data_IF_775137981032
#
_entry.id   IF_775137981032
#
_cell.length_a   1.000
_cell.length_b   1.000
_cell.length_c   1.000
_cell.angle_alpha   90.00
_cell.angle_beta   90.00
_cell.angle_gamma   90.00
#
_symmetry.space_group_name_H-M   'P 1'
#
loop_
_entity.id
_entity.type
_entity.pdbx_description
1 polymer ?
#
# COMPACT_ATOMS: atom_id res chain seq x y z
N UNK A 1 -9.13 20.98 -9.74
CA UNK A 1 -8.49 19.60 -8.88
C UNK A 1 -7.25 19.91 -8.76
N UNK A 2 -6.58 19.02 -7.19
CA UNK A 2 -5.08 19.29 -7.42
C UNK A 2 -4.55 17.90 -6.48
N UNK A 3 -3.76 17.65 -7.40
CA UNK A 3 -2.94 16.25 -7.31
C UNK A 3 -1.50 16.76 -6.21
N UNK A 4 -1.12 16.25 -5.11
CA UNK A 4 -0.56 16.86 -4.12
C UNK A 4 0.22 14.84 -3.97
N UNK A 5 1.35 14.59 -4.26
CA UNK A 5 2.41 13.36 -4.27
C UNK A 5 4.17 13.86 -3.58
N UNK A 6 4.68 13.24 -2.92
CA UNK A 6 5.86 12.80 -2.37
C UNK A 6 6.97 13.00 -3.59
N UNK A 7 6.16 12.52 -4.41
CA UNK A 7 7.13 11.90 -5.25
C UNK A 7 7.40 13.00 -7.02
N UNK A 8 8.28 12.92 -7.27
CA UNK A 8 8.98 13.66 -8.06
C UNK A 8 8.22 13.65 -9.94
N UNK A 9 7.11 11.84 -10.10
CA UNK A 9 6.54 12.40 -11.07
C UNK A 9 5.35 11.51 -10.83
N UNK A 10 4.43 11.79 -11.85
CA UNK A 10 2.82 10.72 -11.33
C UNK A 10 3.25 9.73 -11.29
N UNK A 11 2.80 8.55 -10.72
CA UNK A 11 2.89 7.37 -10.23
C UNK A 11 1.91 6.70 -9.38
N UNK A 12 1.84 5.40 -9.85
CA UNK A 12 0.97 4.56 -8.79
C UNK A 12 -0.33 4.88 -8.91
N UNK A 13 -1.30 4.91 -7.56
CA UNK A 13 -3.06 5.85 -7.78
C UNK A 13 -2.85 6.88 -8.60
N UNK A 14 -2.14 7.97 -8.58
CA UNK A 14 -2.18 9.43 -9.49
C UNK A 14 -2.47 8.84 -10.77
N UNK A 15 -1.00 8.23 -11.20
CA UNK A 15 -0.97 7.92 -12.87
C UNK A 15 -2.74 7.31 -13.33
N UNK A 16 -3.03 6.36 -12.38
CA UNK A 16 -4.44 5.68 -12.97
C UNK A 16 -5.83 6.80 -12.87
N UNK A 17 -6.04 7.28 -11.98
CA UNK A 17 -6.79 8.53 -12.06
C UNK A 17 -7.09 8.94 -13.01
N UNK A 18 -5.28 10.13 -12.96
CA UNK A 18 -5.27 10.93 -14.32
C UNK A 18 -5.45 10.32 -15.38
N UNK A 19 -5.07 8.93 -15.73
CA UNK A 19 -5.68 8.22 -17.52
C UNK A 19 -6.92 8.39 -17.79
N UNK A 20 -7.35 8.17 -16.31
CA UNK A 20 -9.41 7.77 -16.17
C UNK A 20 -9.79 8.95 -16.47
N UNK A 21 -9.41 10.25 -15.61
CA UNK A 21 -9.76 11.48 -16.40
C UNK A 21 -9.43 11.86 -17.18
N UNK A 22 -8.75 11.62 -17.81
CA UNK A 22 -8.54 12.45 -19.22
C UNK A 22 -9.04 11.26 -20.60
N UNK A 23 -9.15 10.12 -20.25
CA UNK A 23 -9.82 8.78 -21.01
C UNK A 23 -11.15 9.60 -21.07
N UNK A 24 -11.92 10.05 -19.88
CA UNK A 24 -13.36 10.49 -19.90
C UNK A 24 -13.76 12.14 -20.62
N UNK A 25 -12.64 12.71 -20.18
CA UNK A 25 -12.34 13.94 -20.98
C UNK A 25 -13.46 14.85 -19.80
N UNK A 26 -12.83 14.59 -18.63
CA UNK A 26 -13.50 15.58 -17.57
C UNK A 26 -13.37 16.95 -18.04
N UNK A 27 -14.47 17.91 -17.29
CA UNK A 27 -14.49 19.51 -17.07
C UNK A 27 -13.06 19.63 -16.04
N UNK A 28 -12.83 18.56 -15.22
CA UNK A 28 -11.47 18.99 -14.46
C UNK A 28 -10.45 20.21 -14.56
N UNK A 29 -10.13 21.02 -14.10
CA UNK A 29 -9.48 21.53 -14.09
C UNK A 29 -8.12 21.46 -13.02
N UNK A 30 -7.02 20.48 -13.98
CA UNK A 30 -5.97 19.82 -13.06
C UNK A 30 -4.61 20.39 -13.17
N UNK A 31 -4.12 20.45 -11.65
CA UNK A 31 -2.65 20.71 -10.78
C UNK A 31 -1.96 19.96 -10.31
N UNK A 32 -1.13 20.03 -10.65
CA UNK A 32 -0.01 18.51 -9.91
C UNK A 32 1.08 19.63 -9.47
N UNK A 33 1.27 19.07 -7.88
CA UNK A 33 2.08 19.69 -6.92
C UNK A 33 2.93 18.66 -6.48
N UNK A 34 4.22 18.30 -7.69
CA UNK A 34 4.63 16.87 -7.11
C UNK A 34 5.94 17.66 -6.28
N UNK A 35 6.72 16.92 -6.02
CA UNK A 35 7.91 17.22 -5.38
C UNK A 35 9.49 17.38 -6.26
N UNK A 36 9.69 18.57 -6.53
CA UNK A 36 10.62 18.66 -7.40
C UNK A 36 11.88 18.00 -7.25
N UNK A 37 12.19 17.47 -6.01
CA UNK A 37 13.50 16.65 -5.79
C UNK A 37 13.26 16.16 -4.01
N UNK A 38 13.50 14.99 -3.74
CA UNK A 38 14.08 14.26 -2.61
C UNK A 38 14.74 15.46 -1.19
N UNK A 39 15.60 15.98 -1.69
CA UNK A 39 16.24 17.05 -1.20
C UNK A 39 16.28 18.36 -0.97
N UNK A 40 15.37 18.42 -2.09
CA UNK A 40 15.11 20.34 -2.09
C UNK A 40 13.94 20.44 -0.95
N UNK A 41 14.52 21.33 -0.42
CA UNK A 41 13.35 22.53 0.59
C UNK A 41 12.20 23.67 -0.41
N UNK A 42 10.96 24.13 0.08
CA UNK A 42 10.33 24.55 -0.75
C UNK A 42 11.05 25.89 -0.63
N UNK A 43 10.58 26.47 -1.26
CA UNK A 43 10.92 28.39 -1.31
C UNK A 43 9.74 28.58 -0.43
N UNK A 44 9.93 30.12 -0.17
CA UNK A 44 8.54 30.82 0.69
C UNK A 44 7.42 30.73 -0.80
N UNK A 45 8.01 31.22 -1.99
CA UNK A 45 7.00 30.92 -2.99
C UNK A 45 6.03 30.19 -3.96
N UNK A 46 6.86 29.04 -3.63
CA UNK A 46 6.16 27.55 -3.31
C UNK A 46 5.41 27.29 -2.93
N UNK A 47 5.62 27.70 -1.40
CA UNK A 47 4.82 27.59 -0.22
C UNK A 47 3.11 28.01 -0.69
N UNK A 48 3.69 29.80 -0.84
CA UNK A 48 2.43 30.48 -1.07
C UNK A 48 1.48 29.98 -2.24
N UNK A 49 2.36 29.61 -3.16
CA UNK A 49 1.78 29.16 -4.59
C UNK A 49 0.50 27.92 -4.16
N UNK A 50 1.56 26.99 -3.41
CA UNK A 50 0.58 25.65 -2.90
C UNK A 50 -0.56 26.35 -1.57
N UNK A 51 -0.56 27.09 -0.71
CA UNK A 51 -1.30 27.18 -0.36
C UNK A 51 -2.40 27.94 -0.93
N UNK A 52 -2.22 28.96 -1.74
CA UNK A 52 -3.05 29.35 -2.68
C UNK A 52 -4.37 28.45 -3.36
N UNK A 53 -3.30 26.95 -4.18
CA UNK A 53 -4.03 26.16 -4.77
C UNK A 53 -4.80 25.18 -3.72
N UNK A 54 -4.51 25.33 -2.79
CA UNK A 54 -5.13 24.36 -1.60
C UNK A 54 -6.24 25.25 -1.76
N UNK A 55 -6.48 26.61 -1.20
CA UNK A 55 -7.10 27.48 -1.08
C UNK A 55 -8.17 27.49 -1.96
N UNK A 56 -7.63 27.30 -3.71
CA UNK A 56 -9.41 27.35 -4.67
C UNK A 56 -9.66 25.98 -5.47
N UNK A 57 -8.61 25.02 -4.79
CA UNK A 57 -9.16 23.21 -5.36
C UNK A 57 -10.86 23.05 -5.03
N UNK A 58 -11.35 22.50 -5.51
CA UNK A 58 -12.42 21.93 -4.84
C UNK A 58 -11.76 20.49 -4.37
N UNK A 59 -11.05 19.64 -5.22
CA UNK A 59 -10.26 18.41 -4.49
C UNK A 59 -9.18 19.04 -4.16
N UNK A 60 -8.69 18.14 -3.50
CA UNK A 60 -7.43 18.22 -3.03
C UNK A 60 -6.64 16.82 -2.28
N UNK A 61 -6.33 15.85 -3.66
CA UNK A 61 -6.05 14.34 -3.75
C UNK A 61 -4.60 14.07 -3.26
N UNK A 62 -4.68 13.18 -1.96
CA UNK A 62 -3.28 12.89 -1.75
C UNK A 62 -2.67 11.25 -1.67
N UNK A 63 -1.28 11.19 -1.59
CA UNK A 63 -1.82 10.05 -2.11
C UNK A 63 -0.16 9.50 -0.77
N UNK A 64 0.14 10.01 0.04
CA UNK A 64 0.89 10.26 1.39
C UNK A 64 1.10 10.73 2.18
N UNK A 65 1.59 11.01 3.34
CA UNK A 65 1.84 11.68 4.66
C UNK A 65 1.81 13.50 4.44
N UNK A 66 1.42 14.30 4.73
CA UNK A 66 1.27 15.72 4.27
C UNK A 66 1.25 16.49 5.32
N UNK A 67 2.62 16.74 6.64
CA UNK A 67 2.27 17.44 7.23
C UNK A 67 1.40 19.22 7.20
N UNK A 68 2.26 19.64 6.24
CA UNK A 68 1.56 20.92 6.08
C UNK A 68 0.24 21.12 5.77
N UNK A 69 -0.75 20.13 5.30
CA UNK A 69 -2.39 20.21 5.39
C UNK A 69 -3.07 19.97 6.53
N UNK A 70 -2.41 19.21 7.20
CA UNK A 70 -3.13 18.61 8.64
C UNK A 70 -3.78 20.09 9.67
N UNK A 71 -3.06 21.41 9.47
CA UNK A 71 -3.88 22.54 10.31
C UNK A 71 -4.73 23.27 9.35
N UNK A 72 -4.59 22.87 8.45
CA UNK A 72 -5.70 23.46 7.66
C UNK A 72 -7.43 23.27 7.44
N UNK A 73 -8.08 24.09 7.85
CA UNK A 73 -9.42 23.45 8.02
C UNK A 73 -10.07 23.72 6.46
N UNK A 74 -10.58 22.59 6.40
CA UNK A 74 -11.07 22.29 4.81
C UNK A 74 -12.41 22.87 4.66
N UNK A 75 -12.82 23.72 3.63
CA UNK A 75 -14.15 24.57 3.37
C UNK A 75 -15.17 23.61 2.89
N UNK A 76 -16.75 24.13 3.41
CA UNK A 76 -17.57 22.93 3.29
C UNK A 76 -17.69 22.27 1.81
N UNK A 77 -17.49 23.20 0.78
CA UNK A 77 -17.15 22.58 -0.78
C UNK A 77 -16.23 22.09 -1.50
N UNK A 78 -15.27 21.90 -0.53
CA UNK A 78 -13.75 21.04 -0.76
C UNK A 78 -13.44 19.98 -0.20
N UNK A 79 -12.91 19.08 -0.70
CA UNK A 79 -12.44 17.61 -0.30
C UNK A 79 -11.08 17.79 0.13
N UNK A 80 -10.82 16.71 1.02
CA UNK A 80 -9.24 16.67 1.11
C UNK A 80 -9.18 14.95 1.35
N UNK A 81 -8.79 14.59 -0.07
CA UNK A 81 -9.08 12.75 0.04
C UNK A 81 -7.79 12.65 0.32
N UNK A 82 -7.72 11.32 0.77
CA UNK A 82 -6.62 10.45 0.88
C UNK A 82 -6.85 8.97 0.11
N UNK A 83 -5.96 9.01 -0.87
CA UNK A 83 -5.73 8.00 -1.60
C UNK A 83 -4.89 6.57 -1.25
N UNK A 84 -3.98 7.12 -0.34
CA UNK A 84 -3.04 6.04 0.22
C UNK A 84 -1.37 5.55 -0.33
N UNK A 85 -1.06 5.18 -0.01
CA UNK A 85 0.49 4.33 -0.77
C UNK A 85 0.56 2.82 -0.21
N UNK A 86 -0.81 2.15 0.70
CA UNK A 86 -0.81 0.93 0.70
C UNK A 86 -2.32 0.27 0.73
N UNK A 87 -2.20 -1.17 0.54
CA UNK A 87 -3.38 -2.06 0.17
C UNK A 87 -3.69 -2.55 1.37
N UNK A 88 -4.75 -2.62 1.55
CA UNK A 88 -5.40 -3.62 2.85
C UNK A 88 -4.71 -2.93 3.97
N UNK A 89 -4.93 -3.65 5.32
CA UNK A 89 -4.29 -2.85 6.67
C UNK A 89 -3.52 -4.79 7.30
N UNK A 90 -2.56 -3.81 7.21
CA UNK A 90 -1.41 -4.70 8.49
C UNK A 90 -0.96 -4.42 9.06
N UNK A 91 0.13 -3.52 9.16
CA UNK A 91 0.47 -3.08 10.56
C UNK A 91 -0.38 -2.15 11.31
N UNK A 92 -0.84 -1.62 12.73
CA UNK A 92 -1.06 -0.54 12.85
C UNK A 92 -0.36 0.74 12.60
N UNK A 93 -1.12 1.89 12.30
CA UNK A 93 -0.64 3.06 11.99
C UNK A 93 -1.38 4.28 12.27
N UNK A 94 -1.07 5.55 12.49
CA UNK A 94 -1.51 6.57 12.91
C UNK A 94 -1.96 6.45 14.24
N UNK A 95 -3.43 6.70 14.52
CA UNK A 95 -3.90 6.63 16.13
C UNK A 95 -4.12 5.68 16.64
N UNK A 96 -4.11 4.78 15.80
CA UNK A 96 -4.11 3.10 16.35
C UNK A 96 -2.62 2.82 16.99
N UNK A 97 -1.51 3.86 17.05
CA UNK A 97 -0.62 3.45 17.97
C UNK A 97 -0.40 4.77 18.90
N UNK A 98 -1.76 5.48 19.39
CA UNK A 98 -1.52 6.35 20.50
C UNK A 98 -0.91 5.67 22.21
N UNK A 99 0.17 6.18 22.49
CA UNK A 99 0.73 5.79 23.84
C UNK A 99 1.71 4.29 23.04
N UNK A 100 2.07 4.40 22.04
CA UNK A 100 3.05 3.45 21.80
C UNK A 100 4.68 4.11 21.05
N UNK A 101 5.87 3.51 21.60
CA UNK A 101 6.78 3.69 20.54
C UNK A 101 6.83 4.53 19.10
N UNK A 102 6.58 6.04 19.17
CA UNK A 102 7.05 6.29 17.84
C UNK A 102 5.35 6.57 17.50
N UNK A 103 4.24 6.69 17.89
CA UNK A 103 2.48 6.96 17.87
C UNK A 103 2.66 8.38 17.77
N UNK A 104 1.43 8.85 17.56
CA UNK A 104 0.97 10.65 18.05
C UNK A 104 0.82 10.44 18.62
N UNK A 105 0.94 11.87 18.90
CA UNK A 105 0.42 12.78 20.58
C UNK A 105 -1.22 12.85 20.17
N UNK A 106 -1.54 12.91 21.61
CA UNK A 106 -3.37 12.90 21.31
C UNK A 106 -3.69 14.42 20.94
N UNK A 107 -2.79 15.15 21.15
CA UNK A 107 -2.77 16.29 20.54
C UNK A 107 -2.64 16.88 18.93
N UNK A 108 -1.87 15.87 18.31
CA UNK A 108 -1.39 16.04 17.16
C UNK A 108 -3.06 16.32 16.25
N UNK A 109 -2.51 17.11 14.95
CA UNK A 109 -3.39 16.95 14.47
C UNK A 109 -3.22 16.01 12.54
N UNK A 110 -2.54 15.25 12.61
CA UNK A 110 -1.76 14.49 11.67
C UNK A 110 -3.49 13.73 10.82
N UNK A 111 -3.83 13.57 9.65
CA UNK A 111 -4.49 12.93 9.12
C UNK A 111 -6.06 13.54 9.35
N UNK A 112 -6.26 14.11 10.73
CA UNK A 112 -7.52 14.60 11.28
C UNK A 112 -8.13 15.35 10.37
N UNK A 113 -7.92 16.04 9.34
CA UNK A 113 -8.62 16.81 8.80
C UNK A 113 -9.08 16.26 6.87
N UNK A 114 -8.88 15.05 6.91
CA UNK A 114 -9.48 14.17 5.46
C UNK A 114 -10.62 13.86 5.65
N UNK A 115 -11.33 14.81 4.71
CA UNK A 115 -12.91 14.84 4.24
C UNK A 115 -13.16 13.23 3.51
N UNK A 116 -12.39 12.31 3.04
CA UNK A 116 -12.41 11.10 2.53
C UNK A 116 -11.58 10.44 2.22
N UNK A 117 -11.28 9.03 2.88
CA UNK A 117 -9.84 8.34 2.50
C UNK A 117 -10.49 7.08 1.60
N UNK A 118 -9.77 6.80 0.73
CA UNK A 118 -9.96 5.26 0.29
C UNK A 118 -9.72 4.03 0.92
N UNK A 119 -10.38 3.29 0.53
CA UNK A 119 -9.91 1.76 1.26
C UNK A 119 -10.76 0.70 0.09
N UNK A 120 -9.47 -0.58 0.23
CA UNK A 120 -9.86 -1.93 -0.68
C UNK A 120 -10.98 -2.28 -0.50
N UNK A 121 -11.40 -2.28 0.53
CA UNK A 121 -12.40 -3.33 1.37
C UNK A 121 -12.96 -2.73 2.67
N UNK A 122 -14.81 -2.55 2.47
CA UNK A 122 -15.40 -2.48 4.07
C UNK A 122 -14.93 -3.13 4.90
N UNK A 123 -14.38 -4.06 5.12
CA UNK A 123 -13.75 -4.64 6.12
C UNK A 123 -12.82 -4.33 6.89
N UNK A 124 -12.16 -3.41 6.49
CA UNK A 124 -10.84 -2.68 6.59
C UNK A 124 -11.43 -1.03 7.34
N UNK A 125 -12.66 -1.04 6.78
CA UNK A 125 -12.62 1.15 7.43
C UNK A 125 -12.58 0.74 8.33
N UNK A 126 -12.97 0.65 9.48
CA UNK A 126 -12.42 1.03 10.76
C UNK A 126 -11.30 1.03 10.90
N UNK A 127 -10.45 0.42 10.90
CA UNK A 127 -9.37 0.30 11.05
C UNK A 127 -8.38 1.51 10.19
N UNK A 128 -9.18 2.05 9.20
CA UNK A 128 -8.52 3.42 8.63
C UNK A 128 -9.22 4.26 9.26
N UNK A 129 -10.29 4.52 9.66
CA UNK A 129 -11.39 5.21 10.64
C UNK A 129 -10.05 6.03 12.03
N UNK A 130 -10.15 4.57 12.65
CA UNK A 130 -9.25 4.79 14.03
C UNK A 130 -7.40 5.37 13.30
N UNK A 131 -6.91 4.61 12.51
CA UNK A 131 -5.69 4.83 12.33
C UNK A 131 -5.30 6.48 11.68
N UNK A 132 -6.69 7.20 10.82
CA UNK A 132 -6.42 8.68 10.68
C UNK A 132 -7.01 9.59 11.81
N UNK A 133 -7.68 8.90 12.30
CA UNK A 133 -8.59 9.06 13.86
C UNK A 133 -9.67 10.07 13.25
N UNK A 134 -10.26 9.51 11.98
CA UNK A 134 -11.28 10.47 11.38
C UNK A 134 -12.88 9.63 11.36
N UNK A 135 -13.90 10.04 11.26
CA UNK A 135 -15.60 9.56 10.78
C UNK A 135 -15.79 8.00 10.50
N UNK A 136 -16.04 7.46 10.72
CA UNK A 136 -16.05 6.30 10.02
C UNK A 136 -16.98 6.23 8.52
N UNK A 137 -17.75 7.04 7.88
CA UNK A 137 -18.74 7.51 7.08
C UNK A 137 -17.52 8.44 6.04
N UNK A 138 -16.31 9.00 6.83
CA UNK A 138 -15.34 9.41 5.45
C UNK A 138 -14.64 8.74 4.93
N UNK A 139 -14.65 7.50 5.54
CA UNK A 139 -13.87 5.70 4.95
C UNK A 139 -14.82 5.41 3.78
N UNK A 140 -13.76 5.51 2.03
CA UNK A 140 -14.55 4.87 0.78
C UNK A 140 -14.08 3.69 0.30
N UNK A 141 -15.23 2.30 0.21
CA UNK A 141 -14.14 1.10 0.09
C UNK A 141 -14.57 1.20 -1.03
N UNK A 142 -14.03 2.13 -2.23
CA UNK A 142 -14.12 1.65 -3.46
C UNK A 142 -13.20 1.50 -4.39
N UNK A 143 -12.28 0.74 -3.73
CA UNK A 143 -10.99 -0.03 -3.97
C UNK A 143 -9.74 1.16 -4.02
N UNK A 144 -8.29 0.32 -4.64
CA UNK A 144 -7.22 1.24 -5.15
C UNK A 144 -7.11 1.06 -6.41
N UNK A 145 -7.23 2.69 -6.53
CA UNK A 145 -6.94 2.46 -8.38
C UNK A 145 -5.88 1.94 -8.83
N UNK A 146 -4.60 2.16 -8.34
CA UNK A 146 -3.25 0.75 -8.81
C UNK A 146 -3.87 -0.38 -8.98
N UNK A 147 -4.48 -0.76 -8.09
CA UNK A 147 -4.70 -2.23 -8.36
C UNK A 147 -5.36 -2.85 -9.45
N UNK A 148 -5.75 -1.90 -10.48
CA UNK A 148 -6.66 -2.02 -12.12
C UNK A 148 -5.85 -3.01 -12.35
N UNK A 149 -4.39 -2.53 -12.65
CA UNK A 149 -3.25 -3.28 -13.22
C UNK A 149 -3.20 -4.66 -13.38
N UNK A 150 -4.19 -5.28 -12.00
CA UNK A 150 -4.03 -6.28 -12.07
C UNK A 150 -4.69 -7.72 -12.55
N UNK A 151 -5.94 -6.86 -13.19
CA UNK A 151 -6.67 -7.00 -13.86
C UNK A 151 -6.92 -6.72 -15.58
N UNK A 152 -6.28 -6.01 -15.94
CA UNK A 152 -5.83 -5.41 -17.55
C UNK A 152 -5.04 -6.63 -18.02
N UNK A 153 -4.93 -7.25 -18.78
CA UNK A 153 -4.23 -8.40 -19.23
C UNK A 153 -3.63 -7.89 -20.52
N UNK A 154 -4.38 -6.77 -21.07
CA UNK A 154 -3.07 -6.33 -22.44
C UNK A 154 -1.80 -5.24 -21.37
N UNK A 155 -2.50 -4.88 -20.11
CA UNK A 155 -1.25 -3.29 -19.83
C UNK A 155 -0.33 -4.98 -18.91
N UNK A 156 -0.89 -6.02 -18.33
CA UNK A 156 0.09 -6.60 -17.56
C UNK A 156 1.34 -7.68 -18.97
N UNK A 157 0.51 -7.74 -20.00
CA UNK A 157 1.42 -8.11 -20.62
C UNK A 157 2.37 -7.07 -21.58
N UNK A 158 2.26 -6.26 -21.93
CA UNK A 158 3.53 -4.94 -21.73
C UNK A 158 4.09 -4.84 -20.91
N UNK A 159 3.88 -4.79 -19.56
CA UNK A 159 5.00 -4.46 -18.22
C UNK A 159 6.03 -5.83 -18.80
N UNK A 160 5.60 -6.74 -18.58
CA UNK A 160 6.02 -8.00 -18.64
C UNK A 160 7.12 -8.32 -20.34
N UNK A 161 6.72 -7.51 -20.68
CA UNK A 161 7.60 -7.65 -22.36
C UNK A 161 8.72 -6.42 -22.46
N UNK A 162 8.02 -5.06 -21.58
CA UNK A 162 9.10 -4.04 -21.24
C UNK A 162 9.94 -4.90 -20.16
N UNK A 163 9.46 -5.16 -18.87
CA UNK A 163 10.40 -5.48 -18.04
C UNK A 163 11.81 -6.98 -18.83
N UNK A 164 11.11 -7.44 -19.63
CA UNK A 164 11.89 -8.68 -19.82
C UNK A 164 12.98 -8.13 -20.95
N UNK A 165 12.96 -6.81 -21.58
CA UNK A 165 14.11 -5.98 -22.23
C UNK A 165 14.48 -5.01 -21.24
N UNK A 166 14.11 -4.55 -20.53
CA UNK A 166 14.75 -3.72 -19.43
C UNK A 166 15.58 -4.43 -18.57
N UNK A 167 15.24 -5.50 -17.93
CA UNK A 167 16.07 -6.49 -17.28
C UNK A 167 16.11 -7.88 -17.96
N UNK A 168 17.30 -8.12 -19.07
CA UNK A 168 17.43 -9.28 -19.90
C UNK A 168 18.06 -10.46 -19.36
N UNK A 169 18.35 -10.03 -17.99
CA UNK A 169 18.60 -11.45 -17.20
C UNK A 169 17.10 -12.36 -16.41
N UNK A 170 15.97 -11.68 -16.59
CA UNK A 170 14.89 -12.23 -16.30
C UNK A 170 14.43 -13.75 -17.63
N UNK A 171 14.76 -13.41 -18.76
CA UNK A 171 14.56 -14.12 -19.99
C UNK A 171 15.16 -15.73 -19.39
N UNK A 172 14.23 -16.62 -19.86
CA UNK A 172 14.25 -17.92 -19.81
C UNK A 172 14.48 -18.28 -17.86
N UNK A 173 14.22 -17.72 -16.99
CA UNK A 173 14.57 -17.85 -15.56
C UNK A 173 13.13 -17.90 -14.72
N UNK A 174 13.20 -18.84 -13.78
CA UNK A 174 12.06 -17.66 -12.96
C UNK A 174 12.40 -16.78 -11.70
N UNK A 175 11.34 -15.92 -11.59
CA UNK A 175 11.95 -14.80 -10.70
C UNK A 175 11.75 -14.93 -9.64
N UNK A 176 12.45 -14.92 -8.16
CA UNK A 176 11.93 -14.88 -7.17
C UNK A 176 12.33 -13.05 -6.89
N UNK A 177 11.34 -12.23 -6.43
CA UNK A 177 11.47 -11.28 -5.87
C UNK A 177 11.44 -11.36 -4.53
N UNK A 178 12.52 -10.62 -3.49
CA UNK A 178 12.59 -10.46 -2.43
C UNK A 178 12.19 -9.08 -2.18
N UNK A 179 11.11 -8.69 -1.32
CA UNK A 179 10.47 -7.03 -1.17
C UNK A 179 10.24 -7.53 0.58
N UNK A 180 11.27 -7.21 1.50
CA UNK A 180 10.89 -7.25 3.00
C UNK A 180 10.75 -5.81 3.84
N UNK A 181 10.02 -5.61 4.74
CA UNK A 181 10.09 -4.54 5.18
C UNK A 181 11.39 -4.01 5.70
N UNK A 182 12.10 -2.95 5.90
CA UNK A 182 12.95 -2.54 6.84
C UNK A 182 12.62 -2.36 8.25
N UNK A 183 13.94 -2.86 9.13
CA UNK A 183 13.97 -2.11 10.56
C UNK A 183 14.32 -0.75 11.19
N UNK A 184 13.74 -0.75 12.30
CA UNK A 184 14.03 0.61 13.19
C UNK A 184 12.97 1.49 12.40
N UNK A 185 12.96 3.10 13.11
CA UNK A 185 12.41 4.21 13.10
C UNK A 185 12.25 5.28 12.13
N UNK A 186 11.32 5.06 11.04
CA UNK A 186 12.18 6.02 9.44
C UNK A 186 13.47 5.91 9.33
N UNK A 187 13.96 7.19 8.35
CA UNK A 187 15.11 6.81 7.42
C UNK A 187 17.05 6.64 7.99
N UNK A 188 16.75 7.29 8.95
CA UNK A 188 17.98 7.44 9.93
C UNK A 188 18.23 6.23 10.50
N UNK A 189 17.40 5.35 10.52
CA UNK A 189 17.98 4.40 10.98
C UNK A 189 17.44 2.37 10.53
N UNK A 190 16.88 3.27 9.85
CA UNK A 190 16.39 2.17 8.88
C UNK A 190 17.55 0.87 7.81
N UNK A 191 17.86 -0.18 8.85
CA UNK A 191 18.05 -1.45 8.33
C UNK A 191 17.37 -2.37 8.15
N UNK A 192 17.90 -3.74 7.24
CA UNK A 192 17.69 -5.15 6.87
C UNK A 192 18.36 -5.71 7.80
N UNK A 193 18.27 -6.91 8.41
CA UNK A 193 19.29 -7.73 9.34
C UNK A 193 19.27 -8.86 8.36
N UNK A 194 20.50 -8.68 7.23
CA UNK A 194 20.62 -9.41 5.96
C UNK A 194 21.34 -11.07 6.61
N UNK A 195 21.87 -10.41 7.95
CA UNK A 195 22.89 -11.93 8.51
C UNK A 195 21.61 -13.27 8.96
N UNK A 196 20.37 -12.76 8.67
CA UNK A 196 19.55 -13.86 8.86
C UNK A 196 18.94 -14.46 7.65
N UNK A 197 20.00 -14.41 6.26
CA UNK A 197 19.80 -15.02 5.42
C UNK A 197 21.25 -15.37 4.80
N UNK A 198 21.47 -16.95 4.22
CA UNK A 198 22.32 -17.45 3.63
C UNK A 198 22.58 -17.67 2.38
N UNK A 199 22.96 -16.19 2.13
CA UNK A 199 23.04 -16.19 0.57
C UNK A 199 23.94 -17.55 -0.05
N UNK A 200 24.91 -18.01 0.39
CA UNK A 200 25.82 -18.70 -0.88
C UNK A 200 24.66 -20.42 -0.94
N UNK A 201 23.88 -20.39 0.51
CA UNK A 201 23.24 -21.50 0.52
C UNK A 201 22.11 -21.45 -0.08
N UNK A 202 21.28 -20.04 -0.60
CA UNK A 202 20.90 -20.07 -1.45
C UNK A 202 20.84 -20.02 -2.59
N UNK A 203 21.89 -19.24 -3.13
CA UNK A 203 22.24 -19.35 -4.45
C UNK A 203 22.96 -20.59 -4.72
N UNK A 204 23.42 -21.54 -4.08
CA UNK A 204 24.01 -23.16 -4.50
C UNK A 204 22.80 -24.09 -4.82
N UNK A 205 21.72 -23.85 -4.13
CA UNK A 205 20.03 -24.12 -4.46
C UNK A 205 19.28 -23.78 -5.54
N UNK A 206 19.16 -22.71 -6.25
CA UNK A 206 18.33 -21.78 -7.29
C UNK A 206 18.89 -21.21 -8.19
N UNK A 207 20.51 -21.24 -8.21
CA UNK A 207 21.01 -20.31 -9.25
C UNK A 207 20.41 -21.04 -10.61
N UNK A 208 20.57 -22.45 -10.65
CA UNK A 208 20.09 -22.89 -12.18
C UNK A 208 19.06 -22.84 -12.53
N UNK A 209 17.85 -22.71 -12.12
CA UNK A 209 16.58 -22.24 -12.33
C UNK A 209 15.97 -20.94 -12.18
N UNK A 210 17.06 -20.07 -11.49
CA UNK A 210 16.09 -18.97 -11.04
C UNK A 210 17.30 -17.42 -10.58
N UNK A 211 16.19 -16.34 -10.81
CA UNK A 211 16.87 -15.29 -10.29
C UNK A 211 16.54 -14.46 -9.31
N UNK A 212 16.87 -13.86 -8.52
CA UNK A 212 16.67 -13.48 -7.17
C UNK A 212 16.49 -11.82 -7.14
N UNK A 213 16.06 -10.97 -7.18
CA UNK A 213 15.63 -9.88 -7.38
C UNK A 213 15.34 -9.24 -6.07
N UNK A 214 16.26 -8.45 -5.61
CA UNK A 214 16.37 -7.47 -3.98
C UNK A 214 15.58 -6.21 -4.16
N UNK A 215 14.45 -6.11 -4.52
CA UNK A 215 13.73 -4.90 -3.83
C UNK A 215 13.96 -4.21 -2.31
N UNK A 216 15.04 -3.96 -1.76
CA UNK A 216 15.31 -3.09 -0.49
C UNK A 216 14.41 -1.85 -0.37
N UNK A 217 13.99 -1.51 0.71
CA UNK A 217 13.39 -0.28 1.03
C UNK A 217 14.73 0.72 0.57
N UNK A 218 14.34 2.24 -0.41
CA UNK A 218 15.28 2.93 -0.18
C UNK A 218 15.94 3.57 0.87
N UNK A 219 15.10 3.00 2.37
CA UNK A 219 15.63 3.69 3.71
C UNK A 219 17.38 2.66 4.28
N UNK A 220 16.89 1.83 3.98
CA UNK A 220 17.89 0.58 3.91
C UNK A 220 19.50 0.82 3.59
N UNK A 221 20.39 1.27 4.63
CA UNK A 221 21.75 1.81 4.56
C UNK A 221 22.57 0.79 4.53
N UNK A 222 22.04 -0.78 5.23
CA UNK A 222 23.17 -1.73 5.28
C UNK A 222 22.69 -2.82 4.12
N UNK A 223 22.98 -2.46 2.85
CA UNK A 223 22.22 -3.45 1.44
C UNK A 223 23.78 -4.29 1.47
N UNK A 224 23.65 -5.66 1.62
CA UNK A 224 24.19 -6.63 1.41
C UNK A 224 25.30 -6.41 -0.08
N UNK A 225 26.80 -6.79 0.61
CA UNK A 225 27.80 -7.00 -0.69
C UNK A 225 27.41 -7.96 -1.13
N UNK A 226 27.94 -8.97 -1.98
CA UNK A 226 27.42 -10.56 -2.69
C UNK A 226 28.70 -10.27 -3.45
N UNK A 227 29.07 -11.20 -3.12
CA UNK A 227 30.55 -11.92 -3.97
C UNK A 227 30.10 -12.08 -5.40
N UNK A 228 31.35 -11.76 -6.38
CA UNK A 228 30.60 -11.68 -7.77
C UNK A 228 30.62 -12.77 -8.77
N UNK A 229 30.62 -14.18 -7.69
CA UNK A 229 30.98 -15.50 -8.21
C UNK A 229 29.36 -15.52 -8.10
N UNK A 230 28.70 -14.47 -7.52
CA UNK A 230 26.75 -14.90 -7.63
C UNK A 230 25.77 -14.03 -8.58
N UNK A 231 27.00 -13.38 -9.03
CA UNK A 231 26.09 -12.00 -10.19
C UNK A 231 25.35 -12.33 -11.37
N UNK A 232 25.31 -13.60 -11.69
CA UNK A 232 24.08 -14.32 -12.53
C UNK A 232 22.98 -14.33 -11.55
N UNK A 233 22.34 -14.16 -10.35
CA UNK A 233 21.60 -14.88 -9.78
C UNK A 233 20.81 -13.31 -8.91
N UNK A 234 22.16 -13.39 -8.30
CA UNK A 234 21.26 -11.79 -7.19
C UNK A 234 21.20 -10.40 -8.10
N UNK A 235 20.16 -9.71 -8.34
CA UNK A 235 20.01 -8.48 -8.88
C UNK A 235 19.54 -7.57 -8.05
N UNK A 236 20.03 -6.09 -7.60
CA UNK A 236 19.45 -5.26 -7.13
C UNK A 236 18.60 -4.57 -8.01
N UNK A 237 17.06 -4.29 -7.37
CA UNK A 237 15.90 -3.98 -8.39
C UNK A 237 15.58 -2.72 -7.17
N UNK A 238 16.40 -2.27 -6.44
CA UNK A 238 15.54 -1.36 -5.24
C UNK A 238 15.70 0.13 -6.26
N UNK A 239 16.30 0.55 -7.28
CA UNK A 239 15.82 1.58 -7.69
C UNK A 239 14.53 1.53 -8.65
N UNK A 240 14.13 0.36 -9.07
CA UNK A 240 13.14 0.39 -10.04
C UNK A 240 11.82 0.82 -9.08
N UNK A 241 10.91 1.72 -10.07
CA UNK A 241 10.19 2.36 -9.08
C UNK A 241 8.75 1.86 -8.43
N UNK A 242 8.04 1.30 -9.61
CA UNK A 242 6.77 0.49 -9.47
C UNK A 242 6.80 -0.73 -8.88
N UNK A 243 6.74 -0.98 -7.37
CA UNK A 243 6.74 -2.43 -7.30
C UNK A 243 5.83 -3.35 -7.72
N UNK A 244 4.71 -2.67 -8.25
CA UNK A 244 3.59 -3.65 -9.04
C UNK A 244 4.31 -3.96 -10.57
N UNK A 245 4.98 -3.53 -11.09
CA UNK A 245 5.90 -3.91 -11.94
C UNK A 245 6.57 -5.28 -12.01
N UNK A 246 7.17 -5.07 -10.89
CA UNK A 246 7.88 -6.24 -10.60
C UNK A 246 7.37 -7.74 -9.99
N UNK A 247 6.24 -7.15 -9.49
CA UNK A 247 5.26 -8.22 -8.83
C UNK A 247 5.03 -8.80 -10.02
N UNK A 248 4.48 -8.16 -11.05
CA UNK A 248 3.95 -9.40 -12.07
C UNK A 248 5.03 -10.12 -12.89
N UNK A 249 6.04 -9.93 -13.03
CA UNK A 249 7.36 -10.73 -13.33
C UNK A 249 7.96 -11.64 -12.47
N UNK A 250 7.17 -11.72 -10.89
CA UNK A 250 7.81 -12.48 -10.03
C UNK A 250 6.89 -13.98 -9.95
N UNK A 251 7.49 -14.97 -10.53
CA UNK A 251 7.17 -16.13 -10.11
C UNK A 251 7.00 -16.40 -8.87
N UNK A 252 7.75 -16.16 -7.54
CA UNK A 252 7.40 -15.64 -6.31
C UNK A 252 7.51 -14.93 -5.92
N UNK A 253 7.01 -14.38 -4.48
CA UNK A 253 7.38 -13.20 -4.00
C UNK A 253 8.00 -14.01 -2.23
N UNK A 254 8.95 -13.47 -1.99
CA UNK A 254 9.42 -13.55 -0.54
C UNK A 254 9.56 -11.89 -0.14
N UNK A 255 8.41 -11.93 1.21
CA UNK A 255 8.42 -10.99 2.18
C UNK A 255 8.25 -11.23 3.41
N UNK A 256 8.13 -10.17 4.42
CA UNK A 256 7.55 -10.50 5.71
C UNK A 256 6.50 -9.45 6.01
N UNK A 257 6.55 -8.13 7.00
CA UNK A 257 5.73 -7.17 7.18
C UNK A 257 5.33 -6.28 6.29
N UNK A 258 5.40 -6.59 5.23
CA UNK A 258 5.34 -5.42 4.01
C UNK A 258 3.76 -5.55 3.90
N UNK A 259 2.97 -4.72 3.66
CA UNK A 259 1.58 -4.50 2.69
C UNK A 259 1.98 -4.69 1.10
N UNK A 260 2.89 -5.04 0.68
CA UNK A 260 3.02 -5.69 -0.99
C UNK A 260 2.60 -7.29 -0.97
N UNK A 261 1.92 -7.93 0.19
CA UNK A 261 1.36 -9.21 0.05
C UNK A 261 0.21 -9.21 -0.26
N UNK A 262 -0.72 -7.82 -0.15
CA UNK A 262 -2.20 -7.56 -0.71
C UNK A 262 -2.53 -7.78 -2.09
N UNK A 263 -0.86 -7.11 -2.86
CA UNK A 263 -1.37 -6.62 -4.04
C UNK A 263 -0.67 -8.15 -5.07
N UNK A 264 0.45 -8.68 -4.41
CA UNK A 264 0.87 -10.00 -4.75
C UNK A 264 -0.45 -11.16 -4.80
N UNK A 265 -1.40 -10.81 -3.63
CA UNK A 265 -2.19 -12.07 -3.51
C UNK A 265 -3.43 -12.47 -4.85
N UNK A 266 -3.39 -10.80 -5.48
CA UNK A 266 -4.14 -10.98 -6.29
C UNK A 266 -3.65 -11.71 -7.77
N UNK A 267 -2.23 -11.77 -7.85
CA UNK A 267 -1.63 -13.19 -8.79
C UNK A 267 -1.54 -14.11 -8.57
N UNK A 268 -2.56 -14.81 -7.56
CA UNK A 268 -2.48 -16.10 -6.64
C UNK A 268 -2.02 -16.95 -7.45
N UNK A 269 -0.54 -16.35 -6.96
CA UNK A 269 1.17 -17.20 -7.14
C UNK A 269 1.71 -17.26 -5.37
N UNK A 270 2.71 -18.44 -5.41
CA UNK A 270 3.33 -18.38 -3.95
C UNK A 270 4.17 -17.33 -3.65
N UNK A 271 3.71 -17.54 -2.02
CA UNK A 271 4.28 -16.13 -1.39
C UNK A 271 4.65 -17.44 -0.57
N UNK A 272 6.02 -16.03 0.19
CA UNK A 272 6.71 -16.97 1.30
C UNK A 272 7.02 -15.72 2.63
N UNK A 273 6.95 -15.82 3.67
CA UNK A 273 7.02 -14.96 4.75
C UNK A 273 7.69 -15.54 5.86
N UNK A 274 9.08 -14.67 4.84
CA UNK A 274 10.47 -15.03 5.73
C UNK A 274 10.54 -14.40 6.77
N UNK A 275 10.34 -14.54 7.81
CA UNK A 275 9.96 -13.77 9.19
C UNK A 275 10.54 -14.06 10.82
N UNK A 276 12.08 -14.71 10.56
CA UNK A 276 12.97 -15.05 11.45
C UNK A 276 13.23 -13.98 12.95
N UNK A 277 12.79 -12.88 12.95
CA UNK A 277 12.94 -11.96 13.69
C UNK A 277 11.28 -11.42 14.33
N UNK A 278 10.32 -12.44 14.58
CA UNK A 278 8.98 -11.69 13.96
C UNK A 278 8.51 -11.76 15.89
N UNK A 279 8.66 -12.56 16.64
CA UNK A 279 8.87 -12.16 17.94
C UNK A 279 9.98 -10.33 17.93
N UNK A 280 10.62 -10.10 17.43
CA UNK A 280 11.10 -9.02 18.57
C UNK A 280 10.81 -7.78 17.55
N UNK A 281 10.61 -8.26 16.27
CA UNK A 281 9.48 -7.56 15.45
C UNK A 281 7.93 -6.98 16.37
N UNK A 282 7.25 -8.07 16.85
CA UNK A 282 6.12 -7.85 17.19
C UNK A 282 6.36 -6.89 18.56
N UNK A 283 7.74 -6.93 19.42
CA UNK A 283 7.85 -6.13 20.31
C UNK A 283 7.76 -4.25 20.14
N UNK A 284 8.18 -3.88 19.33
CA UNK A 284 8.35 -2.63 18.49
C UNK A 284 6.94 -2.11 17.45
N UNK A 285 6.40 -3.04 17.12
CA UNK A 285 5.05 -2.76 16.14
C UNK A 285 4.40 -3.75 16.34
N UNK A 286 3.10 -3.52 15.99
CA UNK A 286 2.07 -4.11 16.01
C UNK A 286 0.95 -4.58 14.52
N UNK A 287 0.52 -5.45 14.84
CA UNK A 287 -0.81 -5.76 13.72
C UNK A 287 -2.20 -5.72 14.12
N UNK A 288 -2.82 -4.95 12.82
CA UNK A 288 -4.46 -5.20 13.17
C UNK A 288 -5.17 -6.76 13.53
N UNK A 289 -4.09 -7.36 12.87
CA UNK A 289 -4.72 -8.89 12.73
C UNK A 289 -3.67 -9.94 13.56
N UNK A 290 -3.88 -11.36 14.05
CA UNK A 290 -3.12 -11.95 13.90
C UNK A 290 -1.97 -12.86 13.30
N UNK A 291 -0.29 -12.12 12.91
CA UNK A 291 0.34 -12.87 12.34
C UNK A 291 -0.22 -14.09 11.41
N UNK A 292 -0.41 -15.01 12.15
CA UNK A 292 -0.41 -16.38 11.88
C UNK A 292 -1.17 -16.87 10.77
N UNK A 293 -2.07 -15.81 11.54
CA UNK A 293 -3.54 -16.36 11.08
C UNK A 293 -4.18 -15.23 9.53
N UNK A 294 -3.50 -14.31 9.70
CA UNK A 294 -3.17 -13.65 8.35
C UNK A 294 -2.62 -13.94 7.63
N UNK A 295 -1.25 -14.27 7.38
CA UNK A 295 -0.09 -14.82 6.27
C UNK A 295 -1.28 -15.66 5.22
N UNK A 296 -0.83 -14.80 3.72
CA UNK A 296 -2.06 -15.81 2.73
C UNK A 296 -0.75 -16.98 2.58
N UNK A 297 0.08 -16.38 2.59
CA UNK A 297 1.34 -17.64 2.17
C UNK A 297 2.02 -18.63 3.22
N UNK A 298 3.15 -19.18 3.28
CA UNK A 298 3.70 -20.24 4.02
C UNK A 298 4.63 -19.15 5.19
N UNK A 299 5.04 -19.49 6.23
CA UNK A 299 6.29 -18.90 6.83
C UNK A 299 7.59 -19.55 6.57
N UNK A 300 8.73 -19.06 6.99
CA UNK A 300 9.73 -19.56 6.90
C UNK A 300 10.19 -18.37 8.27
N UNK A 301 10.90 -19.34 8.89
CA UNK A 301 11.94 -18.46 10.16
C UNK A 301 13.01 -18.82 10.15
N UNK A 302 13.66 -19.71 9.50
CA UNK A 302 15.38 -19.93 8.39
C UNK A 302 15.64 -19.78 6.94
N UNK A 303 16.77 -19.63 6.50
CA UNK A 303 16.74 -20.10 5.34
C UNK A 303 16.99 -21.83 4.73
N UNK A 304 17.25 -22.42 5.69
CA UNK A 304 16.61 -23.70 5.03
C UNK A 304 14.98 -23.79 4.68
N UNK A 305 14.09 -24.02 5.51
CA UNK A 305 13.07 -23.21 5.23
C UNK A 305 12.53 -22.88 4.44
N UNK A 306 13.19 -21.78 3.89
CA UNK A 306 12.82 -20.74 2.88
C UNK A 306 13.49 -21.52 1.45
N UNK A 307 14.59 -22.08 1.54
CA UNK A 307 15.11 -22.85 0.59
C UNK A 307 13.94 -24.03 0.09
N UNK A 308 13.45 -24.66 0.97
CA UNK A 308 12.04 -25.77 0.57
C UNK A 308 11.56 -25.75 0.44
N UNK A 309 11.09 -24.47 0.67
CA UNK A 309 9.56 -24.14 -0.12
C UNK A 309 9.91 -23.46 -1.44
N UNK A 310 10.99 -22.50 -1.54
CA UNK A 310 10.94 -21.98 -2.84
C UNK A 310 11.41 -23.05 -3.82
N UNK A 311 11.81 -24.47 -3.73
CA UNK A 311 11.85 -25.65 -4.77
C UNK A 311 10.48 -26.15 -4.42
N UNK A 312 9.71 -25.83 -3.91
CA UNK A 312 8.62 -26.25 -3.66
C UNK A 312 7.27 -25.87 -3.26
N UNK A 313 7.23 -24.66 -4.30
CA UNK A 313 6.20 -23.77 -4.25
C UNK A 313 4.97 -24.34 -4.18
N UNK A 314 3.95 -23.54 -3.05
CA UNK A 314 2.88 -23.78 -3.17
C UNK A 314 2.11 -22.75 -2.70
N UNK A 315 0.66 -22.81 -2.94
CA UNK A 315 -0.59 -22.13 -2.58
C UNK A 315 -2.30 -22.75 -1.98
N UNK A 316 -1.88 -22.18 -0.56
CA UNK A 316 -3.21 -22.78 -0.17
C UNK A 316 -4.05 -21.90 -0.56
N UNK A 317 -5.27 -22.04 -1.42
CA UNK A 317 -5.97 -21.73 -2.14
C UNK A 317 -7.26 -21.77 -1.27
N UNK A 318 -7.13 -22.17 -0.62
CA UNK A 318 -7.98 -22.07 0.10
C UNK A 318 -7.94 -20.56 1.72
N UNK A 319 -7.01 -20.66 1.67
CA UNK A 319 -6.48 -19.42 2.37
C UNK A 319 -6.03 -17.99 1.96
N UNK A 320 -5.72 -18.36 0.98
CA UNK A 320 -5.37 -17.37 -0.20
C UNK A 320 -6.90 -16.60 -0.81
N UNK A 321 -7.73 -17.42 -1.21
CA UNK A 321 -8.97 -16.87 -1.62
C UNK A 321 -9.46 -16.41 -0.86
N UNK A 322 -9.84 -16.67 0.84
CA UNK A 322 -10.40 -15.51 1.88
C UNK A 322 -9.72 -14.21 2.47
N UNK A 323 -8.55 -14.53 2.17
CA UNK A 323 -7.47 -13.12 2.56
C UNK A 323 -8.11 -12.46 1.32
N UNK A 324 -7.93 -12.58 0.37
CA UNK A 324 -8.02 -11.53 -1.02
C UNK A 324 -9.82 -10.91 -0.99
N UNK A 325 -10.95 -12.26 -0.52
CA UNK A 325 -11.84 -12.13 -0.32
C UNK A 325 -12.58 -11.00 1.21
N UNK A 326 -11.65 -11.02 1.85
CA UNK A 326 -11.35 -10.07 3.24
C UNK A 326 -10.83 -8.61 2.69
N UNK A 327 -10.20 -8.54 2.23
CA UNK A 327 -9.40 -7.05 1.88
C UNK A 327 -9.67 -6.42 0.57
N UNK A 328 -10.11 -7.31 -0.27
CA UNK A 328 -10.95 -7.02 -1.04
C UNK A 328 -12.62 -7.06 -1.86
N UNK A 329 -13.23 -5.79 -1.63
CA UNK A 329 -14.71 -5.77 -2.10
C UNK A 329 -15.22 -5.73 -3.46
N UNK A 330 -13.99 -5.63 -4.69
CA UNK A 330 -14.26 -6.09 -6.02
C UNK A 330 -13.06 -6.35 -6.65
N UNK A 331 -13.24 -7.36 -7.47
CA UNK A 331 -11.55 -8.16 -8.38
C UNK A 331 -11.92 -7.47 -9.57
N UNK A 332 -12.89 -6.83 -10.15
CA UNK A 332 -13.33 -6.23 -11.30
C UNK A 332 -12.09 -5.33 -11.75
N UNK A 333 -11.27 -4.99 -11.65
CA UNK A 333 -10.07 -3.81 -12.32
C UNK A 333 -10.76 -2.38 -12.62
N UNK A 334 -11.70 -2.16 -11.51
CA UNK A 334 -12.91 -1.04 -11.50
C UNK A 334 -12.55 -0.18 -10.64
N UNK A 335 -11.69 -0.16 -10.23
CA UNK A 335 -11.63 0.87 -8.59
C UNK A 335 -11.19 2.38 -9.25
N UNK A 336 -10.28 2.57 -10.16
CA UNK A 336 -9.94 3.82 -10.73
C UNK A 336 -11.29 4.50 -11.29
N UNK A 337 -12.46 3.67 -11.91
CA UNK A 337 -13.44 3.94 -12.62
C UNK A 337 -14.72 4.71 -11.37
N UNK A 338 -14.58 3.65 -10.54
CA UNK A 338 -15.47 3.93 -8.97
C UNK A 338 -14.90 5.70 -8.55
N UNK A 339 -13.47 5.61 -8.12
CA UNK A 339 -13.16 7.16 -7.37
C UNK A 339 -13.60 7.94 -8.51
N UNK A 340 -13.50 7.93 -10.06
CA UNK A 340 -13.80 9.16 -10.57
C UNK A 340 -15.11 9.01 -10.78
N UNK A 341 -16.16 7.97 -10.53
CA UNK A 341 -17.48 8.39 -10.92
C UNK A 341 -17.95 9.41 -9.32
N UNK A 342 -17.57 9.23 -8.27
CA UNK A 342 -17.74 9.66 -6.94
C UNK A 342 -17.12 10.92 -7.07
N UNK A 343 -16.01 11.04 -7.82
CA UNK A 343 -15.98 12.81 -7.78
C UNK A 343 -16.72 13.74 -9.10
N UNK A 344 -17.03 12.72 -9.82
CA UNK A 344 -17.90 13.46 -10.77
C UNK A 344 -19.78 14.01 -10.38
N UNK A 345 -19.75 12.75 -8.84
CA UNK A 345 -20.96 13.18 -8.38
C UNK A 345 -20.61 13.67 -7.15
N UNK A 346 -19.69 13.95 -6.44
CA UNK A 346 -19.71 14.79 -5.53
C UNK A 346 -19.57 14.24 -3.89
N UNK A 347 -19.45 12.27 -4.54
CA UNK A 347 -20.00 11.29 -2.93
C UNK A 347 -20.85 11.32 -2.96
N UNK A 348 -21.91 11.83 -3.71
CA UNK A 348 -23.28 11.55 -3.14
C UNK A 348 -23.29 10.39 -3.39
N UNK A 349 -24.02 9.55 -2.73
CA UNK A 349 -24.86 8.36 -2.60
C UNK A 349 -26.24 8.14 -3.37
N UNK A 350 -26.11 7.49 -4.55
CA UNK A 350 -27.50 7.61 -5.29
C UNK A 350 -28.80 6.52 -4.05
N UNK A 351 -27.81 6.26 -3.01
CA UNK A 351 -28.59 5.62 -2.32
C UNK A 351 -28.96 6.20 -1.14
N UNK A 352 -28.22 7.18 -0.27
CA UNK A 352 -28.72 8.24 0.78
C UNK A 352 -29.83 8.62 0.88
N UNK A 353 -30.69 8.94 -0.13
CA UNK A 353 -32.25 9.09 0.57
C UNK A 353 -32.98 7.90 1.23
N UNK A 354 -32.53 7.08 1.02
CA UNK A 354 -32.84 5.65 1.75
C UNK A 354 -32.72 5.37 2.90
N UNK A 355 -31.47 5.52 3.67
CA UNK A 355 -30.98 5.87 4.85
C UNK A 355 -31.25 6.70 5.78
N UNK A 356 -31.84 7.67 5.26
CA UNK A 356 -32.04 8.74 6.53
C UNK A 356 -33.20 8.51 7.67
N UNK A 357 -33.90 7.12 7.54
CA UNK A 357 -34.91 6.76 8.23
C UNK A 357 -34.09 5.53 9.32
N UNK A 358 -33.23 5.34 9.24
CA UNK A 358 -32.59 4.52 10.23
C UNK A 358 -31.42 5.10 11.51
N UNK A 359 -32.01 5.81 12.43
CA UNK A 359 -31.93 6.00 13.51
C UNK A 359 -31.17 4.87 14.17
N UNK A 360 -29.62 4.65 14.73
CA UNK A 360 -29.30 3.50 15.15
C UNK A 360 -27.80 3.69 15.44
N UNK A 361 -27.32 4.73 16.08
CA UNK A 361 -26.25 4.95 17.12
C UNK A 361 -26.60 5.29 18.31
N UNK A 362 -26.21 4.00 19.16
CA UNK A 362 -26.22 3.69 20.49
C UNK A 362 -25.40 4.11 21.04
N UNK A 363 -24.90 5.25 21.96
CA UNK A 363 -23.99 6.21 22.82
C UNK A 363 -24.16 5.62 24.12
N UNK A 364 -23.09 4.93 24.26
CA UNK A 364 -23.21 4.32 26.14
C UNK A 364 -23.13 5.57 27.03
N UNK A 365 -23.83 5.39 28.14
CA UNK A 365 -23.86 6.13 28.96
C UNK A 365 -22.38 7.07 29.91
N UNK A 366 -21.27 6.62 29.03
CA UNK A 366 -19.82 7.32 29.11
C UNK A 366 -19.51 8.18 27.55
N UNK A 367 -20.18 8.21 26.66
CA UNK A 367 -20.15 8.86 25.77
C UNK A 367 -19.32 8.37 24.23
N UNK A 368 -19.09 6.61 24.70
CA UNK A 368 -18.47 6.15 23.56
C UNK A 368 -19.21 5.52 22.76
N UNK A 369 -19.37 5.87 21.40
CA UNK A 369 -20.14 5.09 20.23
C UNK A 369 -19.99 4.12 20.39
N UNK A 370 -20.76 2.81 20.26
CA UNK A 370 -21.01 1.48 20.34
C UNK A 370 -21.33 0.99 18.83
N UNK A 371 -20.42 0.31 18.03
CA UNK A 371 -21.07 0.03 16.72
C UNK A 371 -21.58 -1.33 16.87
N UNK A 372 -23.10 -1.21 16.31
CA UNK A 372 -23.57 -2.32 16.60
C UNK A 372 -23.52 -3.47 15.50
N UNK A 373 -22.97 -4.42 15.99
CA UNK A 373 -22.46 -5.53 15.38
C UNK A 373 -23.15 -6.75 15.38
N UNK A 374 -24.25 -6.65 15.94
CA UNK A 374 -25.29 -7.34 16.56
C UNK A 374 -26.56 -7.60 15.58
N UNK A 375 -26.40 -7.82 14.35
CA UNK A 375 -27.63 -9.18 13.95
C UNK A 375 -27.41 -9.28 12.37
N UNK A 376 -26.84 -10.66 12.17
CA UNK A 376 -27.08 -10.95 10.66
C UNK A 376 -28.16 -11.65 10.79
N UNK A 377 -28.92 -11.00 10.14
CA UNK A 377 -30.41 -12.01 9.75
C UNK A 377 -30.14 -13.38 9.47
N UNK A 378 -31.05 -13.97 10.09
CA UNK A 378 -30.87 -15.44 9.65
C UNK A 378 -31.59 -15.77 8.61
#
# INVERSE_FOLDING_TARGET
MLFRSSRVTISGNFEFIYQELKRRNTDFKISFYLKPSIKTKKSWKEVRTLAKALATSRYVILDDFYPLVYPLHIRENADLIQVWHAVGAFKTFGYSRLGMPGGPKIQSLNHRNYTKALVSSHNIADKYAEGFGIAPDKIQPLGIPRTDIFFDEPKKQAIRERLAHDLPFIKGKKVILFAPTFRGNGQQSAYYPFEMLNFRAIYEALHEDYVFLLKIHPFVQNKPTLPYEYSDFYYDVSDYREINDLLLVADQLITDYSSVCFEYALLNRPMIFFAPDLADYMQSRSFYFNYFDFIPGSLAENTGELISQLQHPQVDQAKLDGFVNFFFDDLDGKSTARFVDALENDFEDPNAAELENNDGLAISEDGKIIPDWGKKAK
#
